data_IF_000835557016
#
_entry.id   IF_000835557016
#
_cell.length_a   1.000
_cell.length_b   1.000
_cell.length_c   1.000
_cell.angle_alpha   90.00
_cell.angle_beta   90.00
_cell.angle_gamma   90.00
#
_symmetry.space_group_name_H-M   'P 1'
#
loop_
_entity.id
_entity.type
_entity.pdbx_description
1 polymer ?
#
# COMPACT_ATOMS: atom_id res chain seq x y z
N UNK A 1 2.24 0.88 -12.88
CA UNK A 1 2.34 1.47 -11.57
C UNK A 1 3.96 1.00 -11.24
N UNK A 2 5.03 1.81 -11.23
CA UNK A 2 6.85 1.88 -10.94
C UNK A 2 6.78 1.74 -9.47
N UNK A 3 7.86 1.11 -9.23
CA UNK A 3 8.06 0.96 -7.52
C UNK A 3 9.57 1.09 -7.94
N UNK A 4 10.49 1.99 -6.74
CA UNK A 4 11.72 1.32 -6.96
C UNK A 4 11.70 1.89 -5.43
N UNK A 5 12.82 0.78 -4.91
CA UNK A 5 13.45 0.95 -3.36
C UNK A 5 14.82 1.38 -3.34
N UNK A 6 15.29 2.68 -2.64
CA UNK A 6 16.37 3.18 -2.61
C UNK A 6 17.42 2.54 -1.29
N UNK A 7 18.66 2.55 -1.48
CA UNK A 7 19.31 1.98 -0.36
C UNK A 7 18.91 2.48 0.97
N UNK A 8 18.40 3.69 1.41
CA UNK A 8 17.99 4.11 2.39
C UNK A 8 16.61 3.77 3.18
N UNK A 9 15.97 2.72 2.22
CA UNK A 9 14.37 2.33 2.50
C UNK A 9 13.57 3.17 2.36
N UNK A 10 13.97 3.41 1.35
CA UNK A 10 12.29 4.86 1.10
C UNK A 10 12.36 4.31 -0.64
N UNK A 11 10.72 3.95 -0.34
CA UNK A 11 9.81 3.62 -1.61
C UNK A 11 9.54 4.55 -2.66
N UNK A 12 10.49 4.53 -3.53
CA UNK A 12 9.49 5.80 -4.54
C UNK A 12 8.65 5.21 -5.54
N UNK A 13 7.08 5.74 -5.77
CA UNK A 13 5.83 4.74 -6.37
C UNK A 13 5.82 5.75 -7.52
N UNK A 14 5.86 5.71 -8.97
CA UNK A 14 4.88 6.52 -9.72
C UNK A 14 3.80 5.71 -10.54
N UNK A 15 2.82 6.56 -10.48
CA UNK A 15 1.21 5.97 -11.12
C UNK A 15 1.21 6.57 -12.19
N UNK A 16 1.06 6.10 -13.42
CA UNK A 16 0.78 6.28 -14.57
C UNK A 16 -0.83 6.62 -14.99
N UNK A 17 -1.40 5.92 -14.86
CA UNK A 17 -2.85 5.95 -14.64
C UNK A 17 -3.55 6.11 -13.52
N UNK A 18 -4.94 6.08 -13.28
CA UNK A 18 -5.54 6.72 -12.16
C UNK A 18 -7.16 6.75 -12.81
N UNK A 19 -8.03 6.14 -12.11
CA UNK A 19 -9.76 6.10 -12.31
C UNK A 19 -10.44 7.10 -11.99
N UNK A 20 -9.43 7.34 -10.77
CA UNK A 20 -10.56 8.53 -9.87
C UNK A 20 -9.33 9.65 -9.28
N UNK A 21 -9.41 11.32 -9.53
CA UNK A 21 -8.47 12.09 -8.99
C UNK A 21 -8.60 12.51 -7.94
N UNK A 22 -10.22 12.49 -7.37
CA UNK A 22 -10.40 13.47 -5.84
C UNK A 22 -9.99 13.07 -4.68
N UNK A 23 -9.22 11.99 -4.57
CA UNK A 23 -8.63 11.26 -3.11
C UNK A 23 -6.81 12.12 -3.00
N UNK A 24 -6.36 12.65 -3.82
CA UNK A 24 -4.70 12.22 -3.63
C UNK A 24 -3.97 14.47 -3.72
N UNK A 25 -3.60 14.51 -2.50
CA UNK A 25 -2.37 15.72 -2.65
C UNK A 25 -0.98 15.39 -2.82
N UNK A 26 -0.73 14.94 -4.20
CA UNK A 26 0.69 14.84 -4.34
C UNK A 26 1.60 15.67 -4.20
N UNK A 27 3.01 15.39 -3.70
CA UNK A 27 4.04 16.22 -3.41
C UNK A 27 5.45 15.85 -4.33
N UNK A 28 5.74 16.54 -4.67
CA UNK A 28 6.87 16.57 -5.82
C UNK A 28 8.24 16.87 -5.22
N UNK A 29 9.04 15.45 -5.30
CA UNK A 29 9.87 14.43 -5.55
C UNK A 29 10.26 14.15 -6.26
N UNK A 30 11.27 13.75 -6.32
CA UNK A 30 12.31 12.92 -7.97
C UNK A 30 11.70 11.35 -7.15
N UNK A 31 11.37 10.61 -8.58
CA UNK A 31 10.75 9.34 -8.89
C UNK A 31 11.44 8.36 -9.96
N UNK A 32 11.53 7.42 -9.71
CA UNK A 32 12.20 6.06 -10.90
C UNK A 32 11.09 6.32 -12.49
N UNK A 33 10.34 7.45 -12.92
CA UNK A 33 9.37 7.64 -13.69
C UNK A 33 10.44 7.15 -15.13
N UNK A 34 9.55 6.35 -16.05
CA UNK A 34 9.79 5.70 -17.22
C UNK A 34 8.38 6.52 -17.76
N UNK A 35 7.85 7.19 -18.86
CA UNK A 35 6.80 8.09 -18.96
C UNK A 35 6.71 9.22 -18.13
N UNK A 36 5.31 9.48 -18.89
CA UNK A 36 4.43 10.46 -18.16
C UNK A 36 3.63 9.82 -16.82
N UNK A 37 3.88 10.85 -15.54
CA UNK A 37 2.97 9.98 -14.59
C UNK A 37 2.38 11.03 -13.77
N UNK A 38 1.28 10.38 -13.39
CA UNK A 38 -0.12 11.28 -12.59
C UNK A 38 0.10 11.42 -11.45
N UNK A 39 0.78 10.63 -10.40
CA UNK A 39 1.06 10.70 -8.98
C UNK A 39 2.28 10.34 -8.92
N UNK A 40 3.35 10.80 -8.09
CA UNK A 40 4.26 10.57 -7.72
C UNK A 40 4.38 10.72 -5.90
N UNK A 41 5.29 9.45 -5.89
CA UNK A 41 5.17 9.33 -3.57
C UNK A 41 6.67 8.57 -3.34
N UNK A 42 7.02 9.50 -2.12
CA UNK A 42 8.04 8.71 -1.76
C UNK A 42 7.81 8.63 0.07
N UNK A 43 7.55 7.40 0.23
CA UNK A 43 7.15 6.82 1.78
C UNK A 43 8.21 5.67 2.10
N UNK A 44 8.54 6.01 3.29
CA UNK A 44 9.83 4.89 3.96
C UNK A 44 8.57 3.53 3.84
N UNK A 45 9.57 2.79 3.23
CA UNK A 45 9.38 1.46 3.15
C UNK A 45 8.58 0.92 3.82
N UNK A 46 8.98 0.95 5.17
CA UNK A 46 8.66 0.27 6.64
C UNK A 46 6.83 0.85 6.82
N UNK A 47 6.63 2.32 6.18
CA UNK A 47 5.59 2.77 7.10
C UNK A 47 4.59 2.63 5.57
N UNK A 48 5.10 2.24 4.56
CA UNK A 48 4.18 1.66 3.55
C UNK A 48 3.99 -0.26 3.29
N UNK A 49 4.78 -0.61 3.93
CA UNK A 49 3.92 -2.22 4.32
C UNK A 49 3.18 -2.38 5.71
N UNK A 50 3.12 -1.32 5.93
CA UNK A 50 2.38 -1.36 7.49
C UNK A 50 1.20 -0.63 6.88
N UNK A 51 1.01 0.24 5.84
CA UNK A 51 -0.53 1.12 5.87
C UNK A 51 -1.18 0.03 4.50
N UNK A 52 -0.34 -0.80 3.69
CA UNK A 52 -0.50 -1.97 2.65
C UNK A 52 -1.24 -2.98 3.46
N UNK A 53 -0.53 -3.42 4.25
CA UNK A 53 -1.08 -4.44 4.95
C UNK A 53 -2.25 -4.52 5.56
N UNK A 54 -2.44 -3.43 6.28
CA UNK A 54 -3.36 -2.95 7.00
C UNK A 54 -4.62 -2.83 5.83
N UNK A 55 -4.88 -1.92 4.99
CA UNK A 55 -6.00 -1.80 3.93
C UNK A 55 -6.23 -3.08 3.31
N UNK A 56 -4.97 -3.81 2.85
CA UNK A 56 -5.42 -5.53 2.56
C UNK A 56 -6.16 -6.30 3.41
N UNK A 57 -5.96 -5.95 5.32
CA UNK A 57 -6.82 -6.60 6.12
C UNK A 57 -8.23 -6.35 6.03
N UNK A 58 -8.12 -4.98 5.59
CA UNK A 58 -9.76 -4.35 5.94
C UNK A 58 -10.44 -4.86 5.01
N UNK A 59 -9.59 -4.60 3.56
CA UNK A 59 -10.10 -5.08 2.17
C UNK A 59 -10.98 -6.75 2.02
N UNK A 60 -10.21 -7.40 3.16
CA UNK A 60 -10.50 -8.74 3.30
C UNK A 60 -11.47 -9.30 4.44
N UNK A 61 -11.59 -8.24 4.85
CA UNK A 61 -12.67 -8.19 5.94
C UNK A 61 -13.90 -7.18 5.62
N UNK A 62 -13.72 -6.45 4.73
CA UNK A 62 -15.16 -5.56 4.52
C UNK A 62 -15.27 -5.73 2.98
N UNK A 63 -14.50 -6.11 2.41
CA UNK A 63 -14.47 -5.60 1.06
C UNK A 63 -14.67 -7.50 -0.17
N UNK A 64 -14.77 -8.27 1.06
CA UNK A 64 -14.33 -9.74 0.70
C UNK A 64 -15.53 -9.81 0.85
N UNK A 65 -16.24 -10.99 -0.06
CA UNK A 65 -17.64 -11.97 0.65
C UNK A 65 -16.94 -13.32 1.33
N UNK A 66 -17.84 -14.27 1.88
CA UNK A 66 -17.27 -15.29 1.89
C UNK A 66 -16.83 -16.52 1.05
N UNK A 67 -17.10 -16.03 0.24
CA UNK A 67 -16.42 -16.99 -1.75
C UNK A 67 -15.05 -16.65 -2.22
N UNK A 68 -14.70 -15.05 -1.06
CA UNK A 68 -13.38 -14.38 -1.67
C UNK A 68 -13.72 -13.62 -2.92
N UNK A 69 -15.01 -13.18 -3.01
CA UNK A 69 -15.54 -12.58 -3.91
C UNK A 69 -15.27 -11.13 -4.14
N UNK A 70 -14.41 -10.10 -4.18
CA UNK A 70 -14.16 -8.44 -4.56
C UNK A 70 -15.42 -7.49 -5.21
N UNK A 71 -17.12 -8.11 -5.29
CA UNK A 71 -18.10 -8.21 -6.11
C UNK A 71 -18.16 -6.42 -6.53
N UNK A 72 -17.84 -5.55 -5.70
CA UNK A 72 -17.00 -4.11 -6.43
C UNK A 72 -16.46 -3.71 -7.29
N UNK A 73 -15.00 -4.95 -7.27
CA UNK A 73 -13.67 -5.13 -7.94
C UNK A 73 -13.68 -5.83 -9.45
N UNK A 74 -14.63 -6.79 -8.89
CA UNK A 74 -14.48 -7.91 -10.32
C UNK A 74 -13.62 -9.12 -10.23
N UNK A 75 -13.14 -9.56 -9.22
CA UNK A 75 -12.13 -9.91 -8.89
C UNK A 75 -12.02 -10.79 -7.31
N UNK A 76 -11.49 -12.16 -7.09
CA UNK A 76 -11.07 -12.79 -6.76
C UNK A 76 -10.12 -11.97 -5.45
N UNK A 77 -10.43 -12.20 -4.09
CA UNK A 77 -9.09 -11.44 -3.14
C UNK A 77 -8.05 -12.53 -2.96
N UNK A 78 -6.79 -12.12 -3.38
CA UNK A 78 -5.48 -12.86 -3.56
C UNK A 78 -4.87 -13.51 -2.38
N UNK A 79 -5.52 -14.55 -1.69
CA UNK A 79 -5.22 -14.98 -0.12
C UNK A 79 -3.96 -15.48 -0.04
N UNK A 80 -3.43 -16.28 -0.75
CA UNK A 80 -2.56 -17.07 -0.39
C UNK A 80 -1.26 -15.76 -1.07
N UNK A 81 -0.72 -14.63 -2.28
CA UNK A 81 0.26 -13.69 -1.96
C UNK A 81 -0.47 -12.55 -0.86
N UNK A 82 -1.30 -12.74 -0.49
CA UNK A 82 -1.67 -11.98 0.99
C UNK A 82 -1.17 -12.34 1.90
N UNK A 83 -1.26 -13.79 2.30
CA UNK A 83 -0.38 -14.67 3.44
C UNK A 83 0.54 -14.66 3.40
N UNK A 84 1.28 -14.62 2.24
CA UNK A 84 2.65 -14.66 1.55
C UNK A 84 3.50 -13.01 2.21
N UNK A 85 3.17 -11.95 1.76
CA UNK A 85 3.07 -10.76 2.68
C UNK A 85 3.06 -10.53 3.86
N UNK A 86 1.81 -11.40 4.71
CA UNK A 86 2.06 -10.81 6.05
C UNK A 86 3.41 -11.95 6.47
N UNK A 87 3.22 -12.98 6.08
CA UNK A 87 4.68 -13.80 6.46
C UNK A 87 5.92 -13.07 5.97
N UNK A 88 6.02 -12.52 5.30
CA UNK A 88 7.35 -11.82 4.62
C UNK A 88 7.65 -10.21 5.85
N UNK A 89 6.48 -9.84 5.98
CA UNK A 89 6.68 -8.32 6.67
C UNK A 89 6.57 -8.75 7.92
N UNK A 90 6.09 -10.04 8.60
CA UNK A 90 6.09 -10.18 10.03
C UNK A 90 7.82 -10.90 10.49
N UNK A 91 8.52 -11.29 9.59
CA UNK A 91 9.82 -11.56 9.94
C UNK A 91 10.67 -10.70 9.68
N UNK A 92 10.32 -9.12 9.10
CA UNK A 92 11.04 -7.82 9.08
C UNK A 92 10.47 -7.08 10.42
N UNK A 93 9.55 -7.70 10.86
CA UNK A 93 8.84 -6.72 12.10
C UNK A 93 8.00 -6.00 11.71
N UNK A 94 7.31 -5.85 10.12
CA UNK A 94 6.12 -4.97 9.78
C UNK A 94 5.01 -5.60 10.15
N UNK A 95 4.57 -5.94 11.24
CA UNK A 95 2.97 -6.35 12.00
C UNK A 95 1.99 -4.90 11.82
N UNK A 96 1.18 -4.94 10.81
CA UNK A 96 0.35 -3.74 10.88
C UNK A 96 -0.85 -4.36 12.52
N UNK A 97 -0.66 -3.07 13.13
CA UNK A 97 -1.81 -3.31 14.38
C UNK A 97 -3.15 -2.89 13.88
N UNK A 98 -4.21 -4.12 14.55
CA UNK A 98 -5.24 -3.51 13.97
C UNK A 98 -5.97 -2.61 14.74
N UNK A 99 -5.54 -2.24 15.73
CA UNK A 99 -5.62 -0.90 16.53
C UNK A 99 -5.50 0.58 15.80
N UNK A 100 -6.22 1.19 15.18
CA UNK A 100 -6.47 2.51 14.25
C UNK A 100 -5.53 3.74 15.24
N UNK A 101 -5.15 3.16 15.96
CA UNK A 101 -4.75 4.48 17.39
C UNK A 101 -3.16 4.38 17.82
N UNK A 102 -2.50 3.50 17.13
CA UNK A 102 -1.13 3.05 17.06
C UNK A 102 -0.18 3.90 16.37
N UNK A 103 -0.75 4.36 15.72
CA UNK A 103 0.28 5.90 14.37
C UNK A 103 -0.41 6.99 14.72
N UNK A 104 -1.08 7.45 15.70
CA UNK A 104 -0.81 9.01 15.81
C UNK A 104 0.62 9.07 16.77
N UNK A 105 1.56 8.66 16.70
CA UNK A 105 2.31 8.58 17.51
C UNK A 105 3.32 9.33 16.53
N UNK A 106 4.08 10.92 16.58
CA UNK A 106 4.78 11.68 15.95
C UNK A 106 4.45 12.46 15.13
N UNK A 107 2.80 13.54 15.36
CA UNK A 107 2.89 14.97 15.06
C UNK A 107 3.72 15.64 16.25
N UNK A 108 5.25 16.16 16.15
CA UNK A 108 5.78 17.05 17.42
C UNK A 108 6.42 17.72 16.29
#
# INVERSE_FOLDING_TARGET
MDFALDWQGTLAIAVHRLASWELLRPTTTWTPRRADCVVEARIPFAQFMLNITRELQLLRREGTDPSGDMTGWGYYFPMSLFEQLERVSARYGYMPSTDPRQFRGNEK
#
